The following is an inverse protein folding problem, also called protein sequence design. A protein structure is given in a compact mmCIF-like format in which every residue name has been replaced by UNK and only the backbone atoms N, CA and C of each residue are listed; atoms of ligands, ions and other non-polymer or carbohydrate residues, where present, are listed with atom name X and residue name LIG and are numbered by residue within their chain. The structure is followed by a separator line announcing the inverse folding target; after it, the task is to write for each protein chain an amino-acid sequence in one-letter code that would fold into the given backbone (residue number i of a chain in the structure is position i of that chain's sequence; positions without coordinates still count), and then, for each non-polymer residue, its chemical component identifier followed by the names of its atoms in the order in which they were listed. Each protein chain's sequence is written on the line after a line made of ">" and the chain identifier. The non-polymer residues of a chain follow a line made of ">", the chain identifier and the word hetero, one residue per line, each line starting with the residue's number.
data_IF_252983324211
#
_entry.id   IF_252983324211
#
_cell.length_a   1.000
_cell.length_b   1.000
_cell.length_c   1.000
_cell.angle_alpha   90.00
_cell.angle_beta   90.00
_cell.angle_gamma   90.00
#
_symmetry.space_group_name_H-M   'P 1'
#
loop_
_entity.id
_entity.type
_entity.pdbx_description
1 polymer ?
#
# COMPACT_ATOMS: atom_id res chain seq x y z
N UNK A 1 -11.42 18.35 -2.74
CA UNK A 1 -11.90 17.61 -1.82
C UNK A 1 -11.55 16.27 -1.79
N UNK A 2 -10.53 16.12 -1.21
CA UNK A 2 -10.66 14.17 -0.71
C UNK A 2 -11.38 13.83 -0.23
N UNK A 3 -12.02 12.78 -1.01
CA UNK A 3 -13.09 11.53 -0.55
C UNK A 3 -12.26 11.19 0.92
N UNK A 4 -13.38 11.06 1.55
CA UNK A 4 -12.70 10.44 2.73
C UNK A 4 -13.09 8.97 2.99
N UNK A 5 -13.12 8.64 1.96
CA UNK A 5 -13.30 7.12 1.50
C UNK A 5 -12.48 6.32 0.72
N UNK A 6 -11.70 7.17 -0.16
CA UNK A 6 -10.54 6.41 -0.79
C UNK A 6 -9.69 6.25 0.07
N UNK A 7 -8.79 4.64 0.17
CA UNK A 7 -7.70 4.57 1.48
C UNK A 7 -6.42 4.79 0.25
N UNK A 8 -6.41 4.63 -1.21
CA UNK A 8 -5.24 4.63 -1.80
C UNK A 8 -4.60 5.81 -1.72
N UNK A 9 -4.23 6.76 -1.48
CA UNK A 9 -3.03 7.70 -1.19
C UNK A 9 -2.97 7.27 0.16
N UNK A 10 -3.71 7.32 1.10
CA UNK A 10 -3.33 6.39 2.50
C UNK A 10 -2.30 5.57 2.31
N UNK A 11 -2.48 3.90 2.04
CA UNK A 11 -2.12 3.02 1.92
C UNK A 11 -0.42 3.43 0.93
N UNK A 12 -0.60 4.53 0.22
CA UNK A 12 0.69 4.40 -0.78
C UNK A 12 1.70 5.32 0.55
N UNK A 13 1.31 6.36 1.04
CA UNK A 13 1.87 7.18 2.43
C UNK A 13 2.54 6.26 3.29
N UNK A 14 1.71 5.17 3.76
CA UNK A 14 2.03 4.07 4.72
C UNK A 14 2.88 3.58 4.11
N UNK A 15 2.66 2.24 3.17
CA UNK A 15 4.03 1.62 1.96
C UNK A 15 5.13 2.38 1.86
N UNK A 16 5.49 3.85 1.49
CA UNK A 16 6.74 4.25 1.76
C UNK A 16 6.89 4.45 3.40
N UNK A 17 6.31 4.78 4.14
CA UNK A 17 7.10 4.99 5.51
C UNK A 17 7.50 3.57 6.16
N UNK A 18 7.13 2.47 6.09
CA UNK A 18 6.95 1.17 6.45
C UNK A 18 8.58 1.05 5.47
N UNK A 19 8.87 1.03 4.16
CA UNK A 19 10.09 0.99 4.03
C UNK A 19 10.95 1.72 4.27
N UNK A 20 11.16 3.24 4.50
CA UNK A 20 11.75 4.23 4.11
C UNK A 20 12.15 3.99 5.98
N UNK A 21 11.67 3.76 6.91
CA UNK A 21 11.48 3.67 8.23
C UNK A 21 12.06 2.30 8.44
N UNK A 22 12.51 1.32 7.93
CA UNK A 22 13.38 0.38 7.80
C UNK A 22 12.16 -0.62 8.82
N UNK A 23 11.11 -0.44 8.85
CA UNK A 23 10.00 -1.58 9.71
C UNK A 23 9.92 -2.75 8.25
N UNK A 24 9.94 -2.32 6.88
CA UNK A 24 10.28 -3.58 6.19
C UNK A 24 11.44 -3.90 5.07
N UNK A 25 11.29 -4.60 4.19
CA UNK A 25 12.50 -4.48 3.43
C UNK A 25 11.86 -5.08 1.66
N UNK A 26 12.98 -5.36 1.03
CA UNK A 26 12.33 -6.31 -0.48
C UNK A 26 12.28 -7.67 -0.17
N UNK A 27 12.74 -8.10 0.90
CA UNK A 27 11.89 -9.87 1.10
C UNK A 27 10.53 -9.75 1.05
N UNK A 28 9.79 -8.93 1.14
CA UNK A 28 7.89 -8.84 1.04
C UNK A 28 7.07 -8.42 2.20
N UNK A 29 6.40 -8.31 2.39
CA UNK A 29 5.29 -8.04 2.84
C UNK A 29 4.01 -7.79 2.01
N UNK A 30 2.44 -6.54 2.55
CA UNK A 30 2.22 -6.85 1.66
C UNK A 30 1.19 -5.65 2.94
N UNK A 31 0.10 -4.38 2.44
CA UNK A 31 -0.85 -3.45 3.43
C UNK A 31 -1.98 -3.93 2.73
N UNK A 32 -2.94 -3.85 3.33
CA UNK A 32 -4.59 -3.83 2.97
C UNK A 32 -5.23 -2.62 4.16
N UNK A 33 -6.67 -2.40 3.52
CA UNK A 33 -7.38 -1.45 4.12
C UNK A 33 -9.05 -2.31 3.66
N UNK A 34 -9.60 -1.79 4.78
CA UNK A 34 -11.44 -1.86 4.68
C UNK A 34 -12.13 -0.93 4.42
N UNK A 35 -12.54 -0.44 3.76
CA UNK A 35 -13.45 0.30 3.68
C UNK A 35 -14.82 -0.17 3.37
N UNK A 36 -15.56 -0.07 4.18
CA UNK A 36 -17.15 -0.43 4.34
C UNK A 36 -16.73 -1.99 3.94
N UNK A 37 -17.69 -2.59 3.14
CA UNK A 37 -17.97 -3.69 2.47
C UNK A 37 -16.73 -4.25 1.42
N UNK A 38 -15.50 -3.30 1.15
CA UNK A 38 -14.56 -3.08 0.53
C UNK A 38 -13.42 -3.42 0.98
N UNK A 39 -12.47 -4.89 0.55
CA UNK A 39 -11.13 -4.58 0.94
C UNK A 39 -10.11 -4.13 -0.18
N UNK A 40 -9.43 -3.46 0.14
CA UNK A 40 -8.17 -2.48 -0.83
C UNK A 40 -6.76 -3.49 -0.13
N UNK A 41 -6.23 -3.87 -1.42
CA UNK A 41 -4.90 -4.48 -1.29
C UNK A 41 -4.47 -4.91 -2.30
N UNK A 42 -2.53 -4.28 -1.97
CA UNK A 42 -1.18 -3.97 -2.11
C UNK A 42 -1.23 -5.21 -3.55
N UNK A 43 -0.73 -5.13 -4.59
CA UNK A 43 -0.28 -5.97 -5.60
C UNK A 43 0.17 -7.36 -4.62
N UNK A 44 0.84 -8.13 -5.59
CA UNK A 44 1.61 -9.54 -4.98
C UNK A 44 3.05 -8.80 -5.18
N UNK A 45 3.56 -9.40 -4.63
CA UNK A 45 5.17 -9.16 -4.81
C UNK A 45 5.74 -7.38 -4.61
N UNK A 46 4.72 -6.66 -3.69
CA UNK A 46 5.14 -5.58 -3.56
C UNK A 46 6.57 -4.98 -3.20
N UNK A 47 7.13 -5.69 -2.42
CA UNK A 47 8.30 -5.47 -1.81
C UNK A 47 9.55 -6.84 -2.75
N UNK A 48 9.13 -7.87 -3.44
CA UNK A 48 10.32 -8.20 -4.38
C UNK A 48 10.57 -7.52 -5.60
N UNK A 49 9.70 -7.04 -5.66
CA UNK A 49 9.25 -6.88 -8.15
C UNK A 49 9.41 -5.17 -7.32
N UNK A 50 8.90 -4.39 -6.70
CA UNK A 50 8.41 -3.20 -6.90
C UNK A 50 8.89 -1.82 -6.05
N UNK A 51 10.19 -3.00 -5.03
CA UNK A 51 10.77 -2.36 -4.00
C UNK A 51 9.83 -1.43 -3.46
N UNK A 52 8.52 -1.87 -2.54
CA UNK A 52 8.01 -0.67 -2.05
C UNK A 52 7.28 0.41 -2.73
N UNK A 53 7.46 0.60 -4.38
CA UNK A 53 7.06 1.76 -4.85
C UNK A 53 5.72 1.62 -5.38
N UNK A 54 4.90 1.70 -4.50
CA UNK A 54 3.76 1.86 -4.17
C UNK A 54 3.00 2.51 -5.43
N UNK A 55 1.73 2.73 -6.13
CA UNK A 55 1.08 4.05 -6.83
C UNK A 55 -0.20 3.69 -6.21
N UNK A 56 -1.17 4.89 -6.56
CA UNK A 56 -2.41 4.39 -6.34
C UNK A 56 -3.39 3.45 -7.26
N UNK A 57 -2.89 3.34 -8.27
CA UNK A 57 -3.37 2.16 -9.89
C UNK A 57 -3.27 1.05 -9.65
N UNK A 58 -2.40 1.00 -8.42
CA UNK A 58 -1.72 -0.58 -8.46
C UNK A 58 -2.45 -1.28 -6.96
N UNK A 59 -3.32 -0.54 -6.65
CA UNK A 59 -4.17 -1.01 -5.53
C UNK A 59 -5.53 -1.34 -5.61
N UNK A 60 -5.32 -2.91 -5.69
CA UNK A 60 -6.98 -3.33 -6.25
C UNK A 60 -7.90 -3.14 -4.92
#
# INVERSE_FOLDING_TARGET
>A
MTNASDPRGQMVHIAHLMFTRFLTNSAGGNVSCRVGEHIYVTPRYLGSKYHWQLKEEMVL
#
